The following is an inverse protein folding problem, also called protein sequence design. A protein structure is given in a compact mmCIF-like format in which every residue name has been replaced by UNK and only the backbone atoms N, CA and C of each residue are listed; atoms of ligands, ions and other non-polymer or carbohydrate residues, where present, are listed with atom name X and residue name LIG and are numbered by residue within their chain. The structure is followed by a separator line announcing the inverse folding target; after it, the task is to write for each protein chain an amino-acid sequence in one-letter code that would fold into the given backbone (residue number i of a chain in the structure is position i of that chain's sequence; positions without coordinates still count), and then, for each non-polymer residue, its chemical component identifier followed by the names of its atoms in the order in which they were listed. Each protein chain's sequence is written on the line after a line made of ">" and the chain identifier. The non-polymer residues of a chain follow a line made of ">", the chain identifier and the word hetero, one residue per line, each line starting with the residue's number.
data_IF_514564439803
#
_entry.id   IF_514564439803
#
_cell.length_a   1.000
_cell.length_b   1.000
_cell.length_c   1.000
_cell.angle_alpha   90.00
_cell.angle_beta   90.00
_cell.angle_gamma   90.00
#
_symmetry.space_group_name_H-M   'P 1'
#
loop_
_entity.id
_entity.type
_entity.pdbx_description
1 polymer ?
#
# COMPACT_ATOMS: atom_id res chain seq x y z
N UNK A 1 22.65 -26.88 -3.08
CA UNK A 1 22.84 -25.64 -3.88
C UNK A 1 23.68 -24.90 -3.03
N UNK A 2 24.21 -23.94 -3.95
CA UNK A 2 24.65 -22.79 -3.26
C UNK A 2 24.04 -21.31 -3.00
N UNK A 3 22.85 -21.49 -3.85
CA UNK A 3 22.22 -20.36 -3.75
C UNK A 3 21.63 -19.27 -2.28
N UNK A 4 21.44 -18.47 -1.94
CA UNK A 4 20.91 -17.46 -0.91
C UNK A 4 19.34 -17.24 -1.35
N UNK A 5 18.65 -17.35 -0.75
CA UNK A 5 17.59 -17.70 0.05
C UNK A 5 17.20 -16.23 0.56
N UNK A 6 15.90 -15.64 0.57
CA UNK A 6 15.68 -14.17 1.51
C UNK A 6 14.47 -15.26 2.86
N UNK A 7 14.81 -14.52 4.34
CA UNK A 7 13.47 -14.84 4.77
C UNK A 7 12.30 -14.64 4.42
N UNK A 8 11.73 -15.90 4.79
CA UNK A 8 10.31 -16.27 4.16
C UNK A 8 9.32 -15.33 4.82
N UNK A 9 9.78 -15.03 6.32
CA UNK A 9 8.54 -14.94 7.09
C UNK A 9 8.71 -13.54 7.07
N UNK A 10 10.08 -12.43 7.03
CA UNK A 10 9.83 -11.56 6.64
C UNK A 10 9.50 -10.76 5.41
N UNK A 11 9.34 -11.30 4.44
CA UNK A 11 9.13 -11.37 3.13
C UNK A 11 7.40 -11.34 2.90
N UNK A 12 6.39 -12.04 3.91
CA UNK A 12 5.34 -11.96 3.91
C UNK A 12 4.92 -11.14 4.65
N UNK A 13 5.43 -10.53 6.00
CA UNK A 13 5.22 -9.38 6.94
C UNK A 13 5.89 -8.22 5.83
N UNK A 14 6.70 -8.06 5.14
CA UNK A 14 6.61 -7.18 4.00
C UNK A 14 5.75 -6.98 3.32
N UNK A 15 5.05 -8.07 2.27
CA UNK A 15 4.11 -7.97 1.34
C UNK A 15 2.56 -8.08 2.12
N UNK A 16 2.39 -8.50 3.09
CA UNK A 16 1.19 -8.54 4.34
C UNK A 16 0.94 -6.47 4.52
N UNK A 17 2.20 -5.97 5.23
CA UNK A 17 2.24 -4.26 5.08
C UNK A 17 1.99 -3.71 4.03
N UNK A 18 2.14 -4.11 3.01
CA UNK A 18 1.90 -3.24 1.89
C UNK A 18 0.71 -2.78 1.19
N UNK A 19 -0.14 -4.43 1.48
CA UNK A 19 -1.64 -4.55 1.41
C UNK A 19 -2.18 -3.36 2.22
N UNK A 20 -1.85 -2.89 2.78
CA UNK A 20 -2.37 -1.84 3.72
C UNK A 20 -1.81 -0.30 3.89
N UNK A 21 -0.61 -0.46 3.53
CA UNK A 21 -0.04 0.85 4.13
C UNK A 21 -0.10 1.68 2.53
N UNK A 22 0.07 1.27 1.60
CA UNK A 22 0.02 1.69 0.41
C UNK A 22 -1.39 2.79 0.06
N UNK A 23 -2.47 2.14 0.73
CA UNK A 23 -3.74 2.83 0.92
C UNK A 23 -4.11 4.06 1.45
N UNK A 24 -2.87 4.35 2.56
CA UNK A 24 -3.14 5.02 3.65
C UNK A 24 -2.18 5.79 3.13
N UNK A 25 -0.90 5.84 2.42
CA UNK A 25 -0.11 6.55 1.47
C UNK A 25 -0.87 7.62 0.46
N UNK A 26 -1.70 6.41 -0.29
CA UNK A 26 -2.72 7.37 -1.45
C UNK A 26 -3.78 7.87 -0.92
N UNK A 27 -4.47 7.76 0.31
CA UNK A 27 -5.37 8.46 1.54
C UNK A 27 -5.01 9.77 1.40
N UNK A 28 -3.60 9.56 2.60
CA UNK A 28 -3.20 10.89 2.37
C UNK A 28 -2.25 12.35 1.01
N UNK A 29 -1.99 11.24 0.41
CA UNK A 29 -1.61 11.85 -0.90
C UNK A 29 -2.75 12.36 -1.44
N UNK A 30 -4.07 12.13 -1.71
CA UNK A 30 -5.26 12.70 -2.20
C UNK A 30 -5.97 13.93 -0.94
N UNK A 31 -6.02 13.68 0.30
CA UNK A 31 -6.15 14.87 1.14
C UNK A 31 -5.39 15.71 1.23
N UNK A 32 -3.96 15.81 0.82
CA UNK A 32 -3.05 17.26 0.92
C UNK A 32 -2.87 17.23 -0.48
N UNK A 33 -3.86 16.80 -1.71
CA UNK A 33 -3.59 17.40 -2.93
C UNK A 33 -5.39 18.29 -3.36
N UNK A 34 -6.16 17.57 -2.78
CA UNK A 34 -7.57 18.34 -2.48
C UNK A 34 -7.89 17.89 -3.93
N UNK A 35 -9.58 18.31 -3.82
CA UNK A 35 -10.35 17.64 -5.02
C UNK A 35 -9.96 17.97 -6.31
N UNK A 36 -9.45 18.58 -6.76
CA UNK A 36 -8.65 19.31 -8.05
C UNK A 36 -8.88 18.09 -8.68
N UNK A 37 -7.53 16.94 -7.96
CA UNK A 37 -7.58 15.53 -8.83
C UNK A 37 -8.23 15.00 -9.63
N UNK A 38 -9.59 14.96 -8.52
CA UNK A 38 -11.00 14.38 -9.67
C UNK A 38 -11.48 15.15 -10.76
N UNK A 39 -11.15 16.59 -10.75
CA UNK A 39 -11.92 17.39 -11.42
C UNK A 39 -10.98 17.89 -12.66
N UNK A 40 -9.51 17.30 -12.75
CA UNK A 40 -8.77 18.03 -13.51
C UNK A 40 -9.32 17.92 -14.89
N UNK A 41 -9.31 18.90 -15.82
CA UNK A 41 -9.37 19.36 -16.83
C UNK A 41 -8.55 18.47 -17.90
N UNK A 42 -8.62 17.34 -19.07
CA UNK A 42 -7.95 16.89 -19.46
C UNK A 42 -6.63 17.62 -20.44
N UNK A 43 -5.99 17.19 -21.04
CA UNK A 43 -4.79 17.57 -21.64
C UNK A 43 -5.18 18.94 -22.49
N UNK A 44 -6.47 18.34 -23.76
CA UNK A 44 -7.07 18.72 -24.55
C UNK A 44 -7.57 19.72 -24.37
N UNK A 45 -8.44 19.84 -22.98
CA UNK A 45 -8.98 21.40 -22.66
C UNK A 45 -7.85 22.34 -22.65
N UNK A 46 -7.06 22.16 -22.36
CA UNK A 46 -5.45 22.97 -21.55
C UNK A 46 -4.96 23.60 -22.78
N UNK A 47 -4.80 22.36 -24.07
CA UNK A 47 -4.21 22.96 -25.07
C UNK A 47 -5.49 23.97 -25.89
N UNK A 48 -6.39 23.85 -25.65
CA UNK A 48 -7.46 23.93 -26.55
C UNK A 48 -7.59 25.53 -26.76
N UNK A 49 -7.61 26.14 -27.81
CA UNK A 49 -7.38 27.83 -28.64
C UNK A 49 -9.00 28.27 -27.89
N UNK A 50 -9.36 27.39 -27.69
CA UNK A 50 -11.41 28.19 -27.26
C UNK A 50 -11.06 28.09 -25.65
N UNK A 51 -10.39 27.45 -25.49
CA UNK A 51 -10.92 27.38 -23.29
C UNK A 51 -9.14 26.92 -22.80
N UNK A 52 -8.17 26.94 -23.65
CA UNK A 52 -7.22 26.72 -22.62
C UNK A 52 -6.68 27.67 -22.01
N UNK A 53 -7.25 29.19 -22.10
CA UNK A 53 -6.86 30.17 -21.41
C UNK A 53 -7.22 30.43 -20.25
N UNK A 54 -9.22 30.15 -20.36
CA UNK A 54 -9.79 29.41 -18.80
C UNK A 54 -8.88 28.99 -18.34
N UNK A 55 -8.63 27.65 -18.75
CA UNK A 55 -8.13 26.48 -17.72
C UNK A 55 -7.18 26.79 -16.85
N UNK A 56 -5.88 27.48 -17.82
CA UNK A 56 -4.86 28.17 -17.53
C UNK A 56 -5.11 29.54 -16.39
N UNK A 57 -6.21 30.22 -16.38
CA UNK A 57 -6.54 31.13 -15.39
C UNK A 57 -7.05 30.63 -14.51
N UNK A 58 -8.24 29.43 -14.34
CA UNK A 58 -8.86 29.30 -13.46
C UNK A 58 -8.37 28.20 -12.25
N UNK A 59 -7.28 27.61 -13.23
CA UNK A 59 -6.68 26.03 -12.52
C UNK A 59 -5.40 26.91 -11.83
N UNK A 60 -5.15 27.93 -12.08
CA UNK A 60 -3.60 28.85 -11.19
C UNK A 60 -3.59 28.24 -10.23
N UNK A 61 -2.56 28.27 -9.08
CA UNK A 61 -2.75 28.01 -7.96
C UNK A 61 -2.11 29.26 -7.13
N UNK A 62 -0.45 29.15 -6.20
CA UNK A 62 0.12 30.13 -5.84
C UNK A 62 0.73 30.79 -6.96
N UNK A 63 1.03 32.42 -6.79
CA UNK A 63 1.68 32.77 -7.92
C UNK A 63 3.35 32.05 -7.68
N UNK A 64 3.31 32.59 -9.14
CA UNK A 64 4.82 32.22 -9.93
C UNK A 64 5.19 30.36 -9.91
N UNK A 65 3.82 29.67 -9.72
CA UNK A 65 3.74 28.15 -10.20
C UNK A 65 3.10 28.55 -11.35
N UNK A 66 3.72 27.78 -12.60
CA UNK A 66 3.14 27.49 -13.65
C UNK A 66 1.53 26.32 -13.24
N UNK A 67 0.86 26.48 -14.22
CA UNK A 67 -0.73 26.02 -13.79
C UNK A 67 -0.40 24.47 -14.72
N UNK A 68 -0.14 24.49 -15.86
CA UNK A 68 0.86 22.96 -16.32
C UNK A 68 1.52 22.04 -15.59
N UNK A 69 2.18 22.68 -14.26
CA UNK A 69 3.31 22.09 -13.67
C UNK A 69 2.42 21.31 -12.64
N UNK A 70 1.59 22.50 -11.65
CA UNK A 70 0.23 22.03 -11.01
C UNK A 70 -0.62 20.58 -11.92
N UNK A 71 -1.03 20.71 -12.83
CA UNK A 71 -2.09 20.01 -13.27
C UNK A 71 -0.96 18.59 -13.46
N UNK A 72 0.38 18.65 -13.92
CA UNK A 72 1.08 16.95 -13.99
C UNK A 72 1.40 16.59 -12.63
N UNK A 73 1.88 17.22 -11.57
CA UNK A 73 1.55 16.86 -10.22
C UNK A 73 0.35 16.08 -9.80
N UNK A 74 -0.38 16.68 -10.29
CA UNK A 74 -2.06 16.19 -9.99
C UNK A 74 -2.03 15.06 -10.76
N UNK A 75 -1.83 14.67 -11.92
CA UNK A 75 -1.54 13.51 -12.49
C UNK A 75 -0.93 12.51 -12.13
N UNK A 76 0.13 12.74 -12.04
CA UNK A 76 1.62 12.04 -11.37
C UNK A 76 0.40 11.13 -9.67
N UNK A 77 0.15 12.15 -9.05
CA UNK A 77 -0.99 11.82 -7.70
C UNK A 77 -1.66 10.62 -7.78
N UNK A 78 -2.54 11.09 -9.22
CA UNK A 78 -3.92 10.21 -9.37
C UNK A 78 -3.50 9.39 -10.04
N UNK A 79 -2.20 8.64 -11.02
CA UNK A 79 -2.03 7.97 -11.62
C UNK A 79 -1.25 6.87 -10.37
N UNK A 80 -0.18 7.63 -8.95
CA UNK A 80 -0.05 6.66 -8.50
C UNK A 80 -0.83 6.14 -7.49
N UNK A 81 -2.03 6.98 -6.93
CA UNK A 81 -2.95 6.59 -5.80
C UNK A 81 -4.37 6.00 -6.49
N UNK A 82 -4.05 5.51 -8.02
CA UNK A 82 -5.45 4.96 -8.18
C UNK A 82 -4.87 3.35 -8.85
N UNK A 83 -6.20 2.41 -9.84
CA UNK A 83 -6.81 2.04 -10.29
C UNK A 83 -5.17 0.71 -10.26
N UNK A 84 -4.31 0.48 -11.59
CA UNK A 84 -3.37 -0.83 -10.78
C UNK A 84 -2.43 -0.24 -9.83
N UNK A 85 -2.09 0.80 -9.56
CA UNK A 85 -1.18 0.49 -8.10
C UNK A 85 -1.48 -0.12 -6.74
N UNK A 86 -2.66 0.42 -6.80
CA UNK A 86 -3.69 -0.34 -5.23
C UNK A 86 -3.52 -2.04 -5.42
N UNK A 87 -4.25 -2.25 -6.50
CA UNK A 87 -4.86 -3.16 -7.04
C UNK A 87 -3.58 -4.13 -6.63
N UNK A 88 -2.66 -3.89 -7.89
CA UNK A 88 -0.91 -4.82 -7.82
C UNK A 88 -0.81 -4.89 -6.08
N UNK A 89 -0.67 -3.72 -5.50
CA UNK A 89 -0.33 -3.94 -4.01
C UNK A 89 -0.91 -4.82 -2.68
N UNK A 90 -2.26 -4.86 -3.14
CA UNK A 90 -3.51 -5.69 -2.65
C UNK A 90 -3.28 -7.36 -2.81
N UNK A 91 -2.45 -7.44 -4.34
CA UNK A 91 -2.97 -8.77 -4.86
C UNK A 91 -1.64 -9.44 -5.43
N UNK A 92 -0.46 -8.58 -6.11
CA UNK A 92 0.78 -9.23 -6.06
C UNK A 92 1.14 -10.18 -5.29
N UNK A 93 1.70 -11.29 -5.74
CA UNK A 93 2.29 -12.26 -4.86
C UNK A 93 1.26 -12.82 -4.19
N UNK A 94 0.07 -12.82 -4.44
CA UNK A 94 -1.06 -13.27 -3.29
C UNK A 94 -1.99 -11.99 -2.74
N UNK A 95 -3.04 -12.29 -2.54
CA UNK A 95 -4.49 -11.87 -1.68
C UNK A 95 -3.68 -11.98 -0.43
N UNK A 96 -4.00 -11.18 0.67
CA UNK A 96 -3.57 -11.09 2.19
C UNK A 96 -3.79 -12.24 2.76
N UNK A 97 -4.77 -12.96 2.32
CA UNK A 97 -4.97 -14.34 3.30
C UNK A 97 -3.53 -15.85 2.73
N UNK A 98 -3.28 -15.27 1.82
CA UNK A 98 -1.98 -16.04 1.58
C UNK A 98 -0.64 -15.47 2.56
N UNK A 99 -0.37 -14.19 2.73
CA UNK A 99 0.95 -13.82 3.79
C UNK A 99 0.24 -14.61 5.19
N UNK A 100 -0.95 -14.25 5.66
CA UNK A 100 -1.56 -14.60 6.93
C UNK A 100 -1.53 -16.21 7.01
N UNK A 101 -1.49 -16.97 6.18
CA UNK A 101 -1.73 -18.75 6.21
C UNK A 101 0.14 -19.15 6.56
N UNK A 102 0.85 -18.38 5.63
CA UNK A 102 2.27 -18.47 5.52
C UNK A 102 3.07 -17.64 7.17
N UNK A 103 2.86 -16.67 7.21
CA UNK A 103 3.07 -16.29 8.73
C UNK A 103 2.41 -17.16 9.83
N UNK A 104 1.26 -17.36 9.88
CA UNK A 104 0.70 -18.90 10.36
C UNK A 104 1.35 -19.93 10.70
N UNK A 105 1.92 -20.49 9.21
CA UNK A 105 2.83 -21.75 9.70
C UNK A 105 3.97 -21.32 9.65
N UNK A 106 4.41 -20.46 9.76
CA UNK A 106 6.29 -20.06 10.10
C UNK A 106 6.41 -19.06 11.03
N UNK A 107 5.32 -19.21 12.12
CA UNK A 107 5.39 -18.34 13.64
C UNK A 107 5.34 -19.45 14.12
N UNK A 108 5.73 -20.45 14.30
CA UNK A 108 6.51 -21.06 15.45
C UNK A 108 5.04 -21.20 17.13
N UNK A 109 4.04 -21.32 16.69
CA UNK A 109 3.35 -21.02 17.86
C UNK A 109 3.48 -22.02 18.83
N UNK A 110 4.10 -22.71 18.74
CA UNK A 110 4.23 -23.67 19.53
C UNK A 110 5.21 -23.60 20.95
N UNK A 111 6.32 -23.20 20.27
CA UNK A 111 7.29 -22.36 20.81
C UNK A 111 6.70 -21.23 22.01
N UNK A 112 5.81 -20.47 21.42
CA UNK A 112 5.42 -19.31 22.24
C UNK A 112 4.27 -19.41 22.83
N UNK A 113 3.47 -20.61 22.42
CA UNK A 113 2.72 -21.17 23.83
C UNK A 113 3.40 -21.85 24.95
N UNK A 114 4.91 -22.52 24.76
CA UNK A 114 5.84 -22.81 25.58
C UNK A 114 6.29 -21.63 26.45
N UNK A 115 6.70 -20.66 25.73
CA UNK A 115 6.56 -19.45 26.90
C UNK A 115 5.65 -19.13 27.69
N UNK A 116 4.38 -19.08 26.65
CA UNK A 116 3.43 -18.68 27.82
C UNK A 116 2.96 -19.52 28.51
N UNK A 117 3.17 -20.60 28.36
CA UNK A 117 2.42 -21.44 29.94
C UNK A 117 3.87 -21.28 30.67
N UNK A 118 4.78 -21.57 30.47
CA UNK A 118 5.82 -21.28 31.72
C UNK A 118 5.79 -20.29 32.18
N UNK A 119 5.91 -18.45 31.98
CA UNK A 119 4.82 -17.22 32.06
C UNK A 119 4.43 -17.55 33.35
N UNK A 120 3.30 -18.19 32.94
CA UNK A 120 1.97 -18.45 33.43
C UNK A 120 2.38 -19.08 34.69
N UNK A 121 3.26 -20.24 35.16
CA UNK A 121 3.24 -21.49 35.98
C UNK A 121 2.75 -22.47 35.57
N UNK A 122 2.19 -22.69 34.52
CA UNK A 122 1.23 -24.15 34.09
C UNK A 122 2.43 -25.67 33.48
N UNK A 123 2.35 -26.28 34.18
CA UNK A 123 3.25 -27.13 34.24
C UNK A 123 3.02 -27.88 32.47
N UNK A 124 4.38 -28.06 31.78
CA UNK A 124 4.23 -29.05 30.28
C UNK A 124 3.33 -29.98 30.73
N UNK A 125 2.88 -30.22 29.49
CA UNK A 125 1.42 -31.86 29.08
C UNK A 125 2.81 -32.94 29.19
N UNK A 126 2.33 -33.48 30.38
CA UNK A 126 2.96 -34.98 30.72
C UNK A 126 2.10 -35.86 29.07
N UNK A 127 2.67 -36.48 28.47
CA UNK A 127 2.76 -36.04 26.79
C UNK A 127 1.45 -37.49 27.20
N UNK A 128 0.28 -37.24 26.65
CA UNK A 128 -1.04 -38.09 26.49
C UNK A 128 0.13 -38.47 24.63
N UNK A 129 0.67 -40.29 25.57
CA UNK A 129 0.75 -41.00 24.42
C UNK A 129 -0.55 -41.23 23.47
N UNK A 130 -0.08 -40.84 21.74
CA UNK A 130 -0.99 -40.55 21.32
C UNK A 130 -1.28 -42.90 20.86
N UNK A 131 -2.46 -43.40 21.48
CA UNK A 131 -3.17 -44.60 20.95
C UNK A 131 -3.09 -44.18 18.82
#
# INVERSE_FOLDING_TARGET
>A
SGAYMVDTMLANVGKHNATRFHFEVARLAADLAGGFLATLPSEYDLESEDTGHLVKKYFSGVAGIPTEDRIKIGRLIESMTGGTALVESMHGAGSPQAQRVMIFREGDLDKKIKLAKALAGIAPEHGRKSA
#
